data_IF_578492542049
#
_entry.id   IF_578492542049
#
_cell.length_a   1.000
_cell.length_b   1.000
_cell.length_c   1.000
_cell.angle_alpha   90.00
_cell.angle_beta   90.00
_cell.angle_gamma   90.00
#
_symmetry.space_group_name_H-M   'P 1'
#
loop_
_entity.id
_entity.type
_entity.pdbx_description
1 polymer ?
#
# COMPACT_ATOMS: atom_id res chain seq x y z
N UNK A 1 39.00 -2.04 -14.18
CA UNK A 1 40.16 -2.63 -13.11
C UNK A 1 39.50 -2.85 -12.24
N UNK A 2 38.79 -3.09 -11.82
CA UNK A 2 38.86 -4.26 -10.17
C UNK A 2 39.21 -3.39 -9.07
N UNK A 3 38.53 -3.50 -8.43
CA UNK A 3 38.25 -4.15 -6.95
C UNK A 3 36.71 -4.56 -6.49
N UNK A 4 36.83 -5.95 -6.58
CA UNK A 4 35.41 -6.77 -6.04
C UNK A 4 35.97 -6.55 -3.93
N UNK A 5 35.17 -5.66 -3.07
CA UNK A 5 35.08 -7.09 -1.78
C UNK A 5 34.18 -7.43 -1.22
N UNK A 6 33.57 -8.63 -1.68
CA UNK A 6 32.53 -10.28 -0.75
C UNK A 6 33.62 -9.81 0.37
N UNK A 7 32.65 -9.81 1.68
CA UNK A 7 32.80 -10.64 2.38
C UNK A 7 31.38 -10.75 3.39
N UNK A 8 31.26 -12.58 2.99
CA UNK A 8 30.29 -12.76 3.43
C UNK A 8 30.78 -13.27 5.29
N UNK A 9 29.64 -12.78 6.14
CA UNK A 9 29.47 -13.17 7.38
C UNK A 9 28.31 -13.82 8.06
N UNK A 10 28.52 -15.42 7.65
CA UNK A 10 27.65 -16.39 7.86
C UNK A 10 27.61 -16.10 9.49
N UNK A 11 26.70 -15.68 10.27
CA UNK A 11 26.23 -16.12 11.92
C UNK A 11 25.41 -16.44 12.33
N UNK A 12 25.14 -17.87 12.06
CA UNK A 12 24.35 -19.24 12.80
C UNK A 12 24.50 -18.96 14.32
N UNK A 13 23.15 -18.55 14.84
CA UNK A 13 23.62 -18.82 16.32
C UNK A 13 21.92 -19.47 16.72
N UNK A 14 21.75 -21.29 16.74
CA UNK A 14 20.32 -21.71 16.94
C UNK A 14 20.52 -21.94 18.21
N UNK A 15 19.69 -21.18 19.18
CA UNK A 15 19.35 -21.78 20.54
C UNK A 15 17.53 -22.47 20.29
N UNK A 16 18.25 -23.86 20.66
CA UNK A 16 17.14 -24.76 21.29
C UNK A 16 16.38 -24.29 22.67
N UNK A 17 15.36 -24.21 22.94
CA UNK A 17 14.63 -24.53 24.07
C UNK A 17 13.27 -25.24 24.20
N UNK A 18 13.46 -26.82 24.80
CA UNK A 18 12.16 -27.45 25.33
C UNK A 18 11.37 -26.87 26.15
N UNK A 19 10.25 -27.50 26.03
CA UNK A 19 9.78 -28.35 27.06
C UNK A 19 8.68 -27.39 28.62
N UNK A 20 7.89 -27.72 28.71
CA UNK A 20 7.31 -27.69 30.01
C UNK A 20 5.95 -27.56 30.70
N UNK A 21 4.71 -28.55 30.36
CA UNK A 21 3.92 -28.71 31.45
C UNK A 21 2.85 -27.95 32.51
N UNK A 22 2.13 -28.14 32.04
CA UNK A 22 0.54 -28.97 32.91
C UNK A 22 0.01 -27.61 33.99
N UNK A 23 -1.40 -26.89 33.88
CA UNK A 23 -1.65 -26.80 35.24
C UNK A 23 -3.03 -26.79 35.11
N UNK A 24 -4.36 -27.45 35.24
CA UNK A 24 -5.36 -27.39 35.58
C UNK A 24 -5.64 -27.71 37.06
N UNK A 25 -7.16 -27.06 37.00
CA UNK A 25 -7.57 -27.35 38.33
C UNK A 25 -8.20 -25.64 39.29
N UNK A 26 -8.32 -24.91 39.81
CA UNK A 26 -10.15 -25.51 39.13
C UNK A 26 -11.23 -23.90 40.23
N UNK A 27 -12.15 -24.19 39.98
CA UNK A 27 -13.51 -23.88 40.56
C UNK A 27 -14.21 -22.22 40.94
N UNK A 28 -15.60 -21.83 39.92
CA UNK A 28 -16.72 -21.74 40.35
C UNK A 28 -16.95 -20.47 41.86
N UNK A 29 -17.80 -19.64 41.48
CA UNK A 29 -19.22 -19.68 41.15
C UNK A 29 -19.77 -18.56 40.76
N UNK A 30 -20.82 -18.78 39.85
CA UNK A 30 -22.00 -17.99 39.44
C UNK A 30 -22.36 -16.36 39.56
N UNK A 31 -22.87 -16.03 38.75
CA UNK A 31 -24.15 -14.95 39.23
C UNK A 31 -25.10 -15.16 37.64
N UNK A 32 -26.14 -15.39 37.79
CA UNK A 32 -27.29 -15.34 36.58
C UNK A 32 -27.82 -14.24 36.27
N UNK A 33 -27.86 -13.57 35.21
CA UNK A 33 -28.92 -14.82 33.95
C UNK A 33 -29.36 -13.78 33.22
N UNK A 34 -29.99 -13.35 31.79
CA UNK A 34 -30.72 -12.71 31.23
C UNK A 34 -30.72 -13.20 29.64
N UNK A 35 -31.13 -13.84 29.13
CA UNK A 35 -31.67 -13.77 28.10
C UNK A 35 -31.13 -13.52 26.74
N UNK A 36 -30.98 -14.30 25.97
CA UNK A 36 -30.90 -13.78 24.45
C UNK A 36 -32.55 -13.65 23.94
N UNK A 37 -32.55 -13.05 22.73
CA UNK A 37 -32.52 -14.07 21.69
C UNK A 37 -32.09 -13.43 20.05
N UNK A 38 -31.70 -14.48 19.22
CA UNK A 38 -31.07 -13.94 17.82
C UNK A 38 -31.95 -14.30 16.76
N UNK A 39 -31.11 -13.69 16.15
CA UNK A 39 -31.29 -13.84 14.66
C UNK A 39 -32.19 -12.77 13.75
N UNK A 40 -32.30 -12.66 12.25
CA UNK A 40 -32.81 -12.71 10.97
C UNK A 40 -32.60 -10.91 10.67
N UNK A 41 -32.49 -10.53 9.41
CA UNK A 41 -31.84 -10.97 8.93
C UNK A 41 -32.30 -10.40 7.02
N UNK A 42 -31.58 -9.79 6.79
CA UNK A 42 -31.37 -9.06 4.95
C UNK A 42 -32.18 -8.78 4.29
N UNK A 43 -31.87 -7.36 3.73
CA UNK A 43 -32.27 -7.52 2.30
C UNK A 43 -33.69 -6.11 2.09
N UNK A 44 -33.48 -5.03 1.97
CA UNK A 44 -34.00 -4.50 1.28
C UNK A 44 -33.34 -3.62 0.05
N UNK A 45 -33.76 -4.11 -0.76
CA UNK A 45 -32.97 -3.73 -1.86
C UNK A 45 -32.63 -2.15 -2.34
N UNK A 46 -31.26 -1.87 -3.21
CA UNK A 46 -31.34 -0.98 -3.85
C UNK A 46 -30.14 -1.50 -4.96
N UNK A 47 -30.80 -2.00 -5.85
CA UNK A 47 -30.06 -2.43 -6.88
C UNK A 47 -29.68 -0.74 -8.03
N UNK A 48 -28.04 -0.66 -7.82
CA UNK A 48 -27.90 0.26 -8.87
C UNK A 48 -27.02 -0.19 -9.92
N UNK A 49 -27.70 -1.08 -10.44
CA UNK A 49 -27.10 -0.97 -12.46
C UNK A 49 -26.31 -0.07 -12.34
N UNK A 50 -25.06 0.24 -12.32
CA UNK A 50 -24.25 0.84 -12.68
C UNK A 50 -23.17 -0.12 -13.21
N UNK A 51 -23.48 -1.02 -14.29
CA UNK A 51 -22.39 -0.85 -15.69
C UNK A 51 -21.26 0.28 -15.61
N UNK A 52 -20.62 0.26 -14.91
CA UNK A 52 -19.23 1.00 -15.84
C UNK A 52 -18.29 -0.14 -16.56
N UNK A 53 -18.64 0.51 -17.53
CA UNK A 53 -18.14 -0.08 -19.01
C UNK A 53 -16.70 -0.44 -18.45
N UNK A 54 -15.99 -1.63 -18.11
CA UNK A 54 -14.97 -1.61 -18.09
C UNK A 54 -14.27 -1.96 -19.16
N UNK A 55 -14.43 -0.98 -19.97
CA UNK A 55 -13.00 -0.72 -20.83
C UNK A 55 -11.57 -1.17 -19.97
N UNK A 56 -11.39 -2.68 -19.31
CA UNK A 56 -10.13 -2.80 -19.36
C UNK A 56 -9.29 -2.10 -20.23
N UNK A 57 -8.58 -1.22 -19.50
CA UNK A 57 -7.24 -0.18 -20.52
C UNK A 57 -5.73 -0.95 -19.99
N UNK A 58 -5.28 -1.51 -21.22
CA UNK A 58 -4.66 -3.01 -21.36
C UNK A 58 -3.18 -1.40 -20.69
N UNK A 59 -2.53 -2.46 -19.07
CA UNK A 59 -1.38 -1.95 -18.26
C UNK A 59 -0.25 -1.32 -19.38
N UNK A 60 -0.15 -0.54 -18.97
CA UNK A 60 1.14 0.42 -20.01
C UNK A 60 2.26 0.48 -18.85
N UNK A 61 3.21 0.03 -19.17
CA UNK A 61 4.82 -0.63 -18.41
C UNK A 61 5.41 0.80 -18.89
N UNK A 62 6.86 0.83 -18.26
CA UNK A 62 7.98 2.03 -18.87
C UNK A 62 8.39 1.36 -19.79
N UNK A 63 8.57 0.32 -20.55
CA UNK A 63 8.27 -0.04 -22.34
C UNK A 63 7.60 0.54 -23.16
N UNK A 64 6.24 0.87 -23.16
CA UNK A 64 5.46 1.79 -23.75
C UNK A 64 6.01 2.92 -23.91
N UNK A 65 6.29 3.87 -22.87
CA UNK A 65 6.85 5.16 -22.29
C UNK A 65 8.43 5.73 -22.73
N UNK A 66 8.69 6.97 -23.11
CA UNK A 66 9.81 7.11 -23.37
C UNK A 66 9.53 8.10 -21.95
N UNK A 67 11.77 8.05 -21.72
CA UNK A 67 11.81 8.61 -20.32
C UNK A 67 11.51 10.33 -20.24
N UNK A 68 10.93 10.52 -19.24
CA UNK A 68 10.34 11.76 -18.77
C UNK A 68 9.73 11.99 -17.25
N UNK A 69 9.38 13.23 -17.05
CA UNK A 69 8.38 13.35 -15.81
C UNK A 69 7.22 13.83 -16.22
N UNK A 70 6.03 13.36 -16.04
CA UNK A 70 4.59 13.73 -16.43
C UNK A 70 3.19 13.59 -15.23
N UNK A 71 2.94 14.93 -15.43
CA UNK A 71 1.66 14.70 -14.16
C UNK A 71 0.86 13.93 -14.84
N UNK A 72 -0.19 13.14 -13.51
CA UNK A 72 -0.41 12.12 -13.87
C UNK A 72 -2.09 11.80 -12.70
N UNK A 73 -2.60 11.27 -12.59
CA UNK A 73 -3.82 11.10 -11.67
C UNK A 73 -3.63 9.82 -11.37
N UNK A 74 -3.51 9.69 -9.55
CA UNK A 74 -3.56 8.23 -9.13
C UNK A 74 -5.18 8.49 -8.26
N UNK A 75 -5.73 7.26 -8.21
CA UNK A 75 -7.14 7.54 -7.51
C UNK A 75 -6.81 6.34 -6.62
N UNK A 76 -7.60 6.47 -5.57
CA UNK A 76 -7.16 5.47 -4.19
C UNK A 76 -8.85 4.85 -3.84
N UNK A 77 -8.91 3.55 -3.19
CA UNK A 77 -9.69 2.76 -2.57
C UNK A 77 -10.40 3.58 -1.51
N UNK A 78 -9.85 4.72 -0.56
CA UNK A 78 -10.23 5.48 0.23
C UNK A 78 -9.73 7.22 -0.07
N UNK A 79 -10.97 7.68 0.50
CA UNK A 79 -10.75 9.39 0.35
C UNK A 79 -10.37 9.95 1.13
N UNK A 80 -9.66 9.30 2.40
CA UNK A 80 -8.91 9.90 3.35
C UNK A 80 -7.43 9.43 3.02
N UNK A 81 -6.92 8.46 1.60
CA UNK A 81 -5.86 8.61 1.13
C UNK A 81 -5.62 9.11 0.00
N UNK A 82 -6.46 10.67 0.49
CA UNK A 82 -6.56 11.80 -1.24
C UNK A 82 -4.96 12.17 -1.53
N UNK A 83 -4.61 11.62 -2.90
CA UNK A 83 -3.96 12.31 -3.46
C UNK A 83 -3.84 13.54 -4.27
N UNK A 84 -3.00 14.90 -4.37
CA UNK A 84 -3.43 15.95 -4.76
C UNK A 84 -2.90 16.24 -5.59
N UNK A 85 -1.53 15.50 -5.92
CA UNK A 85 -0.50 16.15 -7.19
C UNK A 85 -0.05 14.65 -7.46
N UNK A 86 0.33 14.21 -8.33
CA UNK A 86 1.30 13.24 -8.69
C UNK A 86 1.92 13.28 -9.79
N UNK A 87 3.24 13.09 -9.85
CA UNK A 87 4.40 12.72 -11.25
C UNK A 87 5.00 11.45 -11.24
N UNK A 88 4.40 11.06 -12.35
CA UNK A 88 5.82 10.09 -12.96
C UNK A 88 6.71 10.35 -13.71
N UNK A 89 7.49 9.62 -12.98
CA UNK A 89 8.68 9.40 -13.57
C UNK A 89 9.28 8.46 -14.14
N UNK A 90 9.68 8.82 -15.66
CA UNK A 90 10.04 7.56 -16.48
C UNK A 90 11.28 7.34 -16.82
N UNK A 91 12.44 6.56 -16.24
CA UNK A 91 14.07 6.68 -16.61
C UNK A 91 14.58 5.01 -17.00
N UNK A 92 15.61 5.34 -17.75
CA UNK A 92 16.23 3.93 -17.47
C UNK A 92 14.97 2.45 -17.44
N UNK A 93 14.28 2.36 -18.09
CA UNK A 93 12.81 2.11 -18.20
C UNK A 93 12.25 1.16 -16.69
N UNK A 94 12.83 2.12 -15.87
CA UNK A 94 11.95 1.47 -14.79
C UNK A 94 10.66 2.80 -14.42
N UNK A 95 9.76 3.33 -13.67
CA UNK A 95 9.00 4.04 -13.45
C UNK A 95 9.10 4.72 -11.66
N UNK A 96 8.82 5.46 -11.41
CA UNK A 96 7.79 6.03 -9.75
C UNK A 96 7.34 6.81 -9.65
N UNK A 97 6.48 7.05 -8.77
CA UNK A 97 5.50 8.67 -8.53
C UNK A 97 5.72 9.22 -7.66
N UNK A 98 6.25 10.28 -7.70
CA UNK A 98 5.88 11.07 -6.77
C UNK A 98 4.63 12.06 -6.06
N UNK A 99 4.08 11.49 -5.07
CA UNK A 99 2.60 11.38 -4.72
C UNK A 99 2.08 12.64 -3.42
N UNK A 100 1.86 13.75 -3.79
CA UNK A 100 1.46 14.71 -2.45
C UNK A 100 -0.20 14.74 -2.27
N UNK A 101 0.35 14.24 -0.82
CA UNK A 101 -1.01 13.79 0.05
C UNK A 101 -1.85 15.53 0.14
N UNK A 102 -3.20 15.31 0.49
CA UNK A 102 -3.53 16.07 1.17
C UNK A 102 -3.54 16.14 2.61
N UNK A 103 -3.42 15.38 3.04
CA UNK A 103 -3.35 15.62 4.33
C UNK A 103 -1.84 14.76 5.16
N UNK A 104 -1.34 14.89 6.17
CA UNK A 104 -0.37 14.88 7.27
C UNK A 104 -0.34 13.40 8.29
N UNK A 105 -1.37 13.20 7.59
CA UNK A 105 -1.96 11.79 8.94
C UNK A 105 -1.04 9.98 8.67
N UNK A 106 -0.62 10.09 7.35
CA UNK A 106 0.10 9.26 7.12
C UNK A 106 2.06 9.48 7.51
N UNK A 107 2.32 8.38 7.71
CA UNK A 107 4.14 8.77 8.44
C UNK A 107 4.97 7.66 7.39
N UNK A 108 4.15 6.94 6.39
CA UNK A 108 5.00 5.72 5.57
C UNK A 108 4.06 4.67 4.86
N UNK A 109 4.86 4.72 3.93
CA UNK A 109 4.05 3.65 2.87
C UNK A 109 5.17 2.26 2.92
N UNK A 110 3.74 1.27 2.55
CA UNK A 110 4.66 -0.02 2.07
C UNK A 110 3.88 -0.05 0.81
N UNK A 111 4.76 -0.81 -0.69
CA UNK A 111 4.27 -1.08 -2.01
C UNK A 111 3.49 -2.81 -1.07
N UNK A 112 2.55 -2.66 -1.07
CA UNK A 112 1.95 -3.68 -0.69
C UNK A 112 0.78 -4.18 0.05
N UNK A 113 0.66 -5.30 0.96
CA UNK A 113 -0.13 -5.30 1.70
C UNK A 113 0.03 -4.80 3.82
N UNK A 114 -0.99 -4.72 4.42
CA UNK A 114 -0.47 -4.10 5.91
C UNK A 114 0.17 -5.26 6.51
N UNK A 115 -0.65 -6.63 6.44
CA UNK A 115 0.31 -7.75 6.97
C UNK A 115 1.46 -8.43 6.60
N UNK A 116 2.08 -7.66 5.27
CA UNK A 116 3.78 -7.65 4.79
C UNK A 116 4.22 -6.54 5.52
N UNK A 117 3.66 -5.72 5.33
CA UNK A 117 3.96 -4.31 5.66
C UNK A 117 4.49 -4.72 7.49
N UNK A 118 3.81 -5.15 8.04
CA UNK A 118 4.00 -5.61 9.48
C UNK A 118 5.17 -6.89 10.03
N UNK A 119 5.71 -7.19 8.71
CA UNK A 119 6.66 -8.22 9.08
C UNK A 119 7.72 -7.72 8.11
N UNK A 120 8.08 -6.66 7.46
CA UNK A 120 9.11 -5.96 6.51
C UNK A 120 10.07 -5.24 7.28
N UNK A 121 11.14 -5.10 6.48
CA UNK A 121 12.54 -4.52 7.26
C UNK A 121 11.99 -2.70 7.01
N UNK A 122 12.42 -2.07 7.74
CA UNK A 122 11.99 -0.31 8.49
C UNK A 122 12.62 0.17 6.72
N UNK A 123 13.86 -0.26 5.84
CA UNK A 123 14.50 0.08 4.96
C UNK A 123 13.84 -0.53 3.42
N UNK A 124 12.47 -1.12 3.53
CA UNK A 124 11.58 -0.96 2.56
C UNK A 124 10.27 -0.14 2.38
N UNK A 125 10.52 0.64 3.55
CA UNK A 125 9.11 1.72 4.26
C UNK A 125 9.53 2.55 3.42
N UNK A 126 8.74 3.35 2.61
CA UNK A 126 8.42 4.60 1.93
C UNK A 126 8.57 5.77 2.79
N UNK A 127 9.01 6.58 3.41
CA UNK A 127 8.85 7.68 4.30
C UNK A 127 8.18 8.87 3.42
N UNK A 128 7.54 9.56 4.18
CA UNK A 128 7.31 11.03 3.69
C UNK A 128 8.25 12.16 3.57
N UNK A 129 8.54 12.91 2.61
CA UNK A 129 9.36 14.13 2.69
C UNK A 129 8.26 15.32 2.37
N UNK A 130 8.34 16.42 3.89
CA UNK A 130 7.68 17.19 3.65
C UNK A 130 8.18 18.17 3.07
N UNK A 131 6.99 18.86 1.57
CA UNK A 131 7.53 19.77 1.04
C UNK A 131 7.51 21.27 1.43
N UNK A 132 7.92 22.40 0.58
CA UNK A 132 7.67 24.12 1.26
C UNK A 132 6.51 24.09 1.64
N UNK A 133 5.48 23.80 1.31
CA UNK A 133 4.25 23.90 1.93
C UNK A 133 3.36 23.42 3.27
N UNK A 134 4.54 21.91 3.40
CA UNK A 134 3.87 21.56 4.79
C UNK A 134 3.38 20.37 4.44
N UNK A 135 3.61 20.30 2.98
CA UNK A 135 2.68 19.10 2.66
C UNK A 135 3.38 17.69 2.61
N UNK A 136 3.07 16.50 2.75
CA UNK A 136 3.74 15.32 2.90
C UNK A 136 3.51 14.79 1.40
N UNK A 137 5.11 14.37 0.96
CA UNK A 137 5.15 14.06 -0.11
C UNK A 137 5.70 12.47 -0.44
N UNK A 138 5.73 11.24 -1.39
CA UNK A 138 5.77 10.01 -1.28
C UNK A 138 6.59 9.93 -2.55
N UNK A 139 7.31 9.24 -3.05
CA UNK A 139 8.08 8.49 -4.19
C UNK A 139 8.21 6.87 -3.91
N UNK A 140 7.17 6.50 -4.93
CA UNK A 140 6.80 5.10 -4.88
C UNK A 140 6.96 4.56 -6.01
N UNK A 141 7.57 3.00 -6.35
CA UNK A 141 7.70 2.78 -7.33
C UNK A 141 6.49 2.30 -8.27
N UNK A 142 6.46 2.08 -9.33
CA UNK A 142 5.16 1.97 -10.29
C UNK A 142 5.62 0.99 -11.10
N UNK A 143 4.81 -0.03 -10.76
CA UNK A 143 5.26 -1.40 -11.80
C UNK A 143 4.43 -1.34 -13.01
N UNK A 144 3.00 -0.86 -13.38
CA UNK A 144 2.36 -0.52 -14.21
C UNK A 144 1.18 1.10 -13.90
N UNK A 145 0.73 1.42 -15.14
CA UNK A 145 -0.39 1.92 -15.10
C UNK A 145 -1.98 1.56 -15.58
N UNK A 146 -2.79 2.42 -14.93
CA UNK A 146 -4.17 1.59 -15.23
C UNK A 146 -4.33 -0.13 -14.72
N UNK A 147 -3.08 -0.34 -13.65
CA UNK A 147 -3.71 -1.52 -12.97
C UNK A 147 -3.75 -0.95 -10.92
N UNK A 148 -4.62 -1.95 -10.57
CA UNK A 148 -4.81 -1.92 -9.08
C UNK A 148 -3.16 -2.60 -8.25
N UNK A 149 -3.01 -1.83 -7.96
CA UNK A 149 -1.53 -1.79 -6.63
C UNK A 149 -1.68 -1.02 -5.13
N UNK A 150 -1.74 -2.54 -4.57
CA UNK A 150 -1.49 -2.58 -3.42
C UNK A 150 -0.68 -1.74 -2.86
N UNK A 151 -1.18 -0.78 -1.54
CA UNK A 151 -0.80 0.54 -0.86
C UNK A 151 -0.84 0.30 0.61
N UNK A 152 0.09 0.02 1.74
CA UNK A 152 -0.25 0.00 2.81
C UNK A 152 0.06 0.94 3.52
N UNK A 153 -0.76 1.82 4.39
CA UNK A 153 -0.23 3.38 4.69
C UNK A 153 -0.45 3.41 5.99
N UNK A 154 0.73 3.59 6.83
CA UNK A 154 0.83 4.02 8.40
C UNK A 154 0.83 4.64 9.09
N UNK A 155 -0.32 4.67 9.54
CA UNK A 155 -1.59 5.91 10.59
C UNK A 155 -0.75 6.33 11.96
N UNK A 156 0.21 7.51 11.66
CA UNK A 156 0.63 8.70 12.41
C UNK A 156 -0.43 8.72 13.91
N UNK A 157 -1.83 8.83 14.00
CA UNK A 157 -2.49 8.46 15.12
C UNK A 157 -2.68 7.56 15.61
N UNK A 158 -3.09 6.54 15.00
CA UNK A 158 -3.52 5.33 15.06
C UNK A 158 -2.40 3.77 15.04
N UNK A 159 -1.29 4.16 15.01
CA UNK A 159 -0.21 3.02 15.10
C UNK A 159 -0.75 2.06 14.02
N UNK A 160 -1.03 2.25 13.40
CA UNK A 160 -1.54 0.78 12.47
C UNK A 160 -1.61 1.00 11.11
N UNK A 161 -1.45 0.27 10.22
CA UNK A 161 -1.30 0.05 8.67
C UNK A 161 -3.24 0.16 8.54
N UNK A 162 -3.14 0.59 7.15
CA UNK A 162 -4.42 0.77 6.29
C UNK A 162 -4.13 0.26 4.86
N UNK A 163 -4.78 -0.79 4.16
CA UNK A 163 -4.63 -1.06 3.23
C UNK A 163 -5.27 0.12 2.27
N UNK A 164 -4.65 0.20 1.27
CA UNK A 164 -4.99 0.91 -0.13
C UNK A 164 -4.85 0.11 -1.15
N UNK A 165 -5.57 0.38 -2.12
CA UNK A 165 -5.62 0.27 -3.74
C UNK A 165 -5.24 1.55 -4.37
N UNK A 166 -4.29 1.25 -5.26
CA UNK A 166 -4.09 2.49 -5.44
C UNK A 166 -3.76 2.75 -7.09
N UNK A 167 -4.43 3.29 -8.05
CA UNK A 167 -4.37 3.22 -9.46
C UNK A 167 -3.92 4.26 -9.89
N UNK A 168 -2.20 3.96 -10.85
CA UNK A 168 -1.45 5.70 -11.60
C UNK A 168 -2.30 5.29 -12.79
N UNK A 169 -3.07 6.46 -13.06
CA UNK A 169 -3.84 6.42 -14.62
C UNK A 169 -2.63 6.85 -15.78
N UNK A 170 -3.21 6.51 -16.92
CA UNK A 170 -2.51 7.19 -17.88
C UNK A 170 -3.18 7.84 -18.50
N UNK A 171 -4.56 8.11 -18.40
CA UNK A 171 -5.53 8.87 -19.09
C UNK A 171 -4.90 10.46 -19.54
N UNK A 172 -4.07 10.39 -18.51
CA UNK A 172 -3.96 11.94 -18.63
C UNK A 172 -2.32 12.62 -19.25
N UNK A 173 -1.66 10.94 -19.58
CA UNK A 173 -0.21 11.30 -20.22
C UNK A 173 -0.45 12.06 -22.13
N UNK A 174 -0.10 13.13 -22.01
CA UNK A 174 0.54 13.56 -23.38
C UNK A 174 1.01 12.31 -24.44
N UNK A 175 0.47 12.49 -25.59
CA UNK A 175 0.91 11.67 -26.96
C UNK A 175 2.49 11.49 -26.75
N UNK A 176 3.18 12.70 -26.60
CA UNK A 176 4.22 12.63 -26.42
C UNK A 176 5.20 11.58 -25.84
N UNK A 177 4.57 11.44 -24.72
CA UNK A 177 5.12 9.97 -23.74
C UNK A 177 5.08 8.87 -24.00
N UNK A 178 4.67 8.97 -25.10
CA UNK A 178 4.18 7.24 -25.56
C UNK A 178 5.45 7.06 -26.75
N UNK A 179 5.85 5.88 -26.52
CA UNK A 179 7.11 5.46 -28.16
C UNK A 179 6.80 5.19 -28.91
N UNK A 180 7.00 5.70 -30.24
CA UNK A 180 6.59 5.33 -31.71
C UNK A 180 6.70 4.12 -31.99
#
# INVERSE_FOLDING_TARGET
>A
MIRSNLLIVLTACAVAGASGLAGCAGAASDTAGSAAPVEQGSSSASTKDGAKDDAASTPLSAADLNDGDYDITVTSSSRMFNVKKAVLHVADGSMTCTMTLGGTGYGKLFMGTGDEAASAAEDQFIPFAENAEGAYEYTVPVQALDEETDCAAWSIRKESWYDRTLVFESADLPSSAYKA
#
